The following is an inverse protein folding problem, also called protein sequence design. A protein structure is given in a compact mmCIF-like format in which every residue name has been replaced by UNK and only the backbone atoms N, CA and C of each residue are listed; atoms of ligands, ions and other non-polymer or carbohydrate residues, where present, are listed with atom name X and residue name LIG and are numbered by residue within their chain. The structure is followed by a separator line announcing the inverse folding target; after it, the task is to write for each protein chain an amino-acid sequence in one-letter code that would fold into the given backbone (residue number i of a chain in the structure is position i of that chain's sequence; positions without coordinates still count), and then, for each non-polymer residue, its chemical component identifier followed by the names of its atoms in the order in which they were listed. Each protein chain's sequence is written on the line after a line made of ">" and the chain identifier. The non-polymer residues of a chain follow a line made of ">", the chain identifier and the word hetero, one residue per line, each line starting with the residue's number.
data_IF_428531247823
#
_entry.id   IF_428531247823
#
_cell.length_a   1.000
_cell.length_b   1.000
_cell.length_c   1.000
_cell.angle_alpha   90.00
_cell.angle_beta   90.00
_cell.angle_gamma   90.00
#
_symmetry.space_group_name_H-M   'P 1'
#
loop_
_entity.id
_entity.type
_entity.pdbx_description
1 polymer ?
#
# COMPACT_ATOMS: atom_id res chain seq x y z
N UNK A 1 16.53 34.29 11.57
CA UNK A 1 16.60 32.78 10.82
C UNK A 1 14.93 32.03 10.40
N UNK A 2 15.00 32.35 8.90
CA UNK A 2 14.20 31.62 8.40
C UNK A 2 14.32 30.36 8.93
N UNK A 3 13.17 29.89 9.73
CA UNK A 3 12.90 28.86 10.20
C UNK A 3 12.50 27.79 8.38
N UNK A 4 13.09 27.11 7.97
CA UNK A 4 12.96 26.44 6.26
C UNK A 4 11.78 25.72 6.57
N UNK A 5 10.35 26.14 6.13
CA UNK A 5 9.21 25.42 5.88
C UNK A 5 9.60 23.75 5.40
N UNK A 6 10.47 22.95 6.05
CA UNK A 6 10.37 21.58 5.18
C UNK A 6 8.95 21.30 4.95
N UNK A 7 9.07 20.75 3.68
CA UNK A 7 7.58 20.31 3.04
C UNK A 7 7.49 19.37 3.82
N UNK A 8 6.20 19.26 3.36
CA UNK A 8 5.14 17.92 4.25
C UNK A 8 5.53 16.86 3.56
N UNK A 9 5.32 16.63 2.47
CA UNK A 9 5.46 16.08 1.03
C UNK A 9 6.77 15.90 -0.02
N UNK A 10 7.32 14.90 -0.30
CA UNK A 10 8.12 15.31 -1.24
C UNK A 10 7.57 15.15 -2.73
N UNK A 11 6.44 14.94 -2.85
CA UNK A 11 5.39 14.89 -4.34
C UNK A 11 4.07 15.44 -3.71
N UNK A 12 3.77 16.66 -4.59
CA UNK A 12 2.35 16.84 -4.66
C UNK A 12 1.54 15.90 -4.97
N UNK A 13 0.59 15.30 -4.29
CA UNK A 13 -0.55 14.39 -4.72
C UNK A 13 -1.84 14.64 -5.71
N UNK A 14 -2.00 16.16 -5.96
CA UNK A 14 -2.92 16.48 -6.80
C UNK A 14 -2.85 15.60 -8.22
N UNK A 15 -2.15 15.44 -8.92
CA UNK A 15 -1.86 14.66 -10.64
C UNK A 15 -2.31 13.51 -10.03
N UNK A 16 -1.80 12.71 -9.56
CA UNK A 16 -2.50 11.27 -8.71
C UNK A 16 -3.84 11.09 -8.28
N UNK A 17 -4.60 12.12 -7.47
CA UNK A 17 -5.40 11.54 -6.72
C UNK A 17 -6.46 11.95 -8.34
N UNK A 18 -6.22 13.29 -9.23
CA UNK A 18 -7.25 13.03 -10.50
C UNK A 18 -7.12 12.12 -10.82
N UNK A 19 -5.88 11.36 -11.38
CA UNK A 19 -5.80 10.51 -12.18
C UNK A 19 -6.17 9.27 -11.72
N UNK A 20 -6.54 9.26 -10.02
CA UNK A 20 -7.32 7.91 -9.57
C UNK A 20 -9.06 8.63 -9.73
N UNK A 21 -9.46 9.54 -9.62
CA UNK A 21 -10.49 9.78 -9.62
C UNK A 21 -11.06 8.98 -11.02
N UNK A 22 -10.25 9.86 -12.22
CA UNK A 22 -10.51 9.58 -13.59
C UNK A 22 -10.31 7.76 -13.97
N UNK A 23 -9.66 7.19 -13.31
CA UNK A 23 -9.76 5.80 -13.52
C UNK A 23 -10.51 4.69 -12.49
N UNK A 24 -10.98 5.09 -11.39
CA UNK A 24 -11.59 4.64 -10.55
C UNK A 24 -12.92 4.97 -10.46
N UNK A 25 -13.59 5.96 -10.74
CA UNK A 25 -14.67 6.80 -10.75
C UNK A 25 -16.09 5.85 -11.45
N UNK A 26 -15.56 5.16 -12.39
CA UNK A 26 -17.00 4.36 -13.06
C UNK A 26 -17.00 3.04 -12.61
N UNK A 27 -15.72 2.39 -11.69
CA UNK A 27 -15.78 1.16 -10.96
C UNK A 27 -16.76 1.33 -9.37
N UNK A 28 -16.48 2.60 -8.79
CA UNK A 28 -17.04 2.43 -7.90
C UNK A 28 -18.94 2.73 -8.21
N UNK A 29 -19.01 3.98 -8.94
CA UNK A 29 -20.43 3.93 -9.52
C UNK A 29 -20.92 2.72 -9.77
N UNK A 30 -20.60 1.37 -10.27
CA UNK A 30 -20.98 0.41 -10.34
C UNK A 30 -21.44 -0.51 -9.48
N UNK A 31 -20.04 -0.54 -8.58
CA UNK A 31 -20.32 -1.25 -7.19
C UNK A 31 -21.32 -0.35 -6.25
N UNK A 32 -21.48 0.90 -6.67
CA UNK A 32 -22.42 1.79 -5.91
C UNK A 32 -21.32 2.11 -4.20
N UNK A 33 -20.41 1.50 -4.31
CA UNK A 33 -19.35 1.87 -3.18
C UNK A 33 -18.97 0.52 -2.40
N UNK A 34 -20.08 -0.65 -2.46
CA UNK A 34 -19.57 -1.99 -2.05
C UNK A 34 -18.37 -2.59 -2.66
N UNK A 35 -17.27 -2.79 -1.83
CA UNK A 35 -15.94 -3.65 -3.37
C UNK A 35 -16.39 -5.44 -3.08
N UNK A 36 -17.40 -5.59 -2.28
CA UNK A 36 -17.70 -7.01 -2.44
C UNK A 36 -18.18 -7.05 -3.85
N UNK A 37 -18.94 -6.07 -4.22
CA UNK A 37 -19.62 -5.98 -5.85
C UNK A 37 -18.66 -5.61 -6.88
N UNK A 38 -17.33 -5.50 -6.76
CA UNK A 38 -16.76 -5.15 -7.96
C UNK A 38 -16.32 -6.47 -8.60
N UNK A 39 -16.38 -6.39 -9.87
CA UNK A 39 -15.87 -7.90 -10.42
C UNK A 39 -14.98 -8.92 -9.91
N UNK A 40 -13.82 -8.74 -9.70
CA UNK A 40 -13.18 -9.06 -8.26
C UNK A 40 -13.47 -8.71 -6.93
N UNK A 41 -13.92 -9.31 -6.21
CA UNK A 41 -14.08 -8.45 -4.74
C UNK A 41 -12.69 -8.02 -4.09
N UNK A 42 -13.09 -6.59 -3.94
CA UNK A 42 -11.68 -6.43 -3.37
C UNK A 42 -11.25 -5.88 -1.39
N UNK A 43 -10.15 -5.78 -1.63
CA UNK A 43 -9.71 -4.75 0.42
C UNK A 43 -8.58 -4.29 0.04
N UNK A 44 -8.26 -3.08 0.60
CA UNK A 44 -6.93 -2.64 0.37
C UNK A 44 -6.60 -1.95 1.72
N UNK A 45 -5.47 -1.97 2.18
CA UNK A 45 -4.88 -1.91 4.10
C UNK A 45 -4.78 -0.45 3.99
N UNK A 46 -4.70 0.25 5.07
CA UNK A 46 -4.14 1.69 5.27
C UNK A 46 -4.29 1.78 6.81
N UNK A 47 -3.19 2.71 7.52
CA UNK A 47 -3.12 3.03 8.53
C UNK A 47 -3.82 4.00 9.60
N UNK A 48 -4.35 4.12 10.05
CA UNK A 48 -4.36 4.97 11.50
C UNK A 48 -3.52 5.19 12.49
N UNK A 49 -2.68 6.24 11.88
CA UNK A 49 -1.05 6.27 13.14
C UNK A 49 -1.53 7.11 14.24
N UNK A 50 -3.10 7.70 14.15
CA UNK A 50 -3.38 8.54 15.52
C UNK A 50 -4.28 7.32 16.25
N UNK A 51 -4.46 6.42 16.00
CA UNK A 51 -5.09 5.45 17.11
C UNK A 51 -4.43 3.89 16.71
N UNK A 52 -3.25 4.12 15.93
CA UNK A 52 -2.27 3.00 16.25
C UNK A 52 -2.69 1.75 15.62
N UNK A 53 -3.49 1.64 14.77
CA UNK A 53 -4.07 0.21 13.91
C UNK A 53 -4.44 0.25 12.22
N UNK A 54 -4.44 -0.70 11.76
CA UNK A 54 -4.87 -0.82 10.31
C UNK A 54 -6.09 -0.44 10.37
N UNK A 55 -6.51 -0.35 8.81
CA UNK A 55 -7.91 0.27 8.69
C UNK A 55 -7.95 -0.74 7.34
N UNK A 56 -8.91 -1.58 7.15
CA UNK A 56 -9.46 -2.73 6.09
C UNK A 56 -10.66 -1.69 5.32
N UNK A 57 -10.47 -0.75 4.30
CA UNK A 57 -11.21 -0.38 3.47
C UNK A 57 -12.30 -1.45 2.33
N UNK A 58 -13.68 -1.74 3.05
CA UNK A 58 -13.99 -2.69 2.55
C UNK A 58 -15.53 -1.94 1.46
N UNK A 59 -15.14 -0.57 1.86
CA UNK A 59 -16.00 0.35 1.02
C UNK A 59 -15.98 1.78 0.85
N UNK A 60 -16.57 2.63 -0.12
CA UNK A 60 -16.54 4.09 0.08
C UNK A 60 -16.37 4.56 -1.51
N UNK A 61 -15.69 5.59 -1.69
CA UNK A 61 -14.42 5.97 -2.91
C UNK A 61 -13.70 5.10 -3.10
N UNK A 62 -13.52 4.36 -4.25
CA UNK A 62 -11.96 3.38 -4.75
C UNK A 62 -10.99 4.25 -5.09
N UNK A 63 -10.86 5.08 -5.23
CA UNK A 63 -10.20 5.95 -5.73
C UNK A 63 -9.33 6.56 -4.05
N UNK A 64 -10.03 6.96 -3.09
CA UNK A 64 -9.91 6.92 -1.65
C UNK A 64 -9.11 6.13 -1.29
N UNK A 65 -9.59 5.01 -1.09
CA UNK A 65 -9.27 4.12 -0.80
C UNK A 65 -7.59 3.21 -1.09
N UNK A 66 -7.85 3.10 -2.57
CA UNK A 66 -6.05 2.96 -2.72
C UNK A 66 -5.24 4.07 -2.47
N UNK A 67 -5.66 5.52 -2.98
CA UNK A 67 -4.65 6.30 -2.75
C UNK A 67 -4.33 6.41 -0.85
N UNK A 68 -5.54 6.05 0.10
CA UNK A 68 -4.99 5.80 1.29
C UNK A 68 -3.52 4.98 1.57
N UNK A 69 -4.02 3.85 0.93
CA UNK A 69 -3.18 2.32 0.99
C UNK A 69 -2.15 2.65 0.79
N UNK A 70 -1.21 3.67 -0.29
CA UNK A 70 -0.12 3.72 -0.49
C UNK A 70 0.26 5.42 -0.93
N UNK A 71 -0.08 5.88 0.52
CA UNK A 71 0.32 7.40 1.47
C UNK A 71 1.52 7.06 2.36
N UNK A 72 1.84 6.40 1.47
CA UNK A 72 3.70 6.37 2.21
C UNK A 72 4.17 8.08 3.06
N UNK A 73 4.64 7.90 4.13
CA UNK A 73 5.11 8.86 5.14
C UNK A 73 6.36 9.75 4.53
N UNK A 74 5.96 10.83 4.18
CA UNK A 74 7.39 11.80 3.68
C UNK A 74 7.45 11.68 1.86
N UNK A 75 7.19 10.75 1.55
CA UNK A 75 6.58 10.94 0.37
C UNK A 75 5.13 11.63 -0.11
N UNK A 76 4.03 11.12 0.56
CA UNK A 76 2.86 11.78 0.21
C UNK A 76 2.27 12.18 1.58
N UNK A 77 1.38 13.11 1.16
CA UNK A 77 0.73 13.85 1.95
C UNK A 77 -0.75 12.48 2.52
N UNK A 78 -1.16 12.21 4.01
CA UNK A 78 -1.96 11.17 4.25
C UNK A 78 -3.47 11.76 3.68
N UNK A 79 -4.28 10.97 3.09
CA UNK A 79 -5.81 11.06 3.15
C UNK A 79 -6.68 10.85 4.15
N UNK A 80 -7.38 12.19 3.97
CA UNK A 80 -9.08 12.10 5.02
C UNK A 80 -9.89 11.44 4.37
N UNK A 81 -10.34 10.05 4.98
CA UNK A 81 -11.61 9.60 4.89
C UNK A 81 -12.49 9.67 6.17
N UNK A 82 -13.61 10.26 5.79
CA UNK A 82 -14.44 10.16 6.94
C UNK A 82 -14.28 10.72 8.44
N UNK A 83 -12.81 12.04 8.56
CA UNK A 83 -12.39 12.67 8.95
C UNK A 83 -11.31 11.75 9.84
N UNK A 84 -10.75 10.68 9.42
CA UNK A 84 -9.39 10.08 9.58
C UNK A 84 -8.52 9.98 8.78
N UNK A 85 -7.25 10.66 9.12
CA UNK A 85 -6.11 10.67 7.99
C UNK A 85 -5.36 9.63 8.08
N UNK A 86 -5.35 8.66 6.80
CA UNK A 86 -4.86 7.94 6.33
C UNK A 86 -3.54 8.03 5.87
N UNK A 87 -2.54 6.53 6.29
CA UNK A 87 -1.30 6.56 5.56
C UNK A 87 -1.52 5.10 5.14
N UNK A 88 -0.17 4.69 4.40
CA UNK A 88 0.28 3.42 3.96
C UNK A 88 0.00 2.36 4.70
N UNK A 89 -0.82 1.15 4.25
CA UNK A 89 -1.36 0.01 5.33
C UNK A 89 0.27 -0.87 5.56
N UNK A 90 1.10 -0.42 5.02
CA UNK A 90 2.11 -0.91 5.20
C UNK A 90 2.82 -0.89 6.60
N UNK A 91 2.52 0.54 7.29
CA UNK A 91 2.90 0.44 8.27
C UNK A 91 2.08 -0.34 9.60
N UNK A 92 1.16 -0.83 9.62
CA UNK A 92 0.57 -1.79 10.51
C UNK A 92 0.21 -3.37 9.68
N UNK A 93 0.09 -3.43 8.69
CA UNK A 93 0.07 -4.89 7.39
C UNK A 93 0.41 -4.35 6.62
N UNK A 94 1.62 -5.26 6.03
CA UNK A 94 2.50 -5.04 4.61
C UNK A 94 1.83 -6.56 3.77
N UNK A 95 1.32 -7.09 4.76
CA UNK A 95 1.18 -8.59 3.86
C UNK A 95 -0.39 -8.96 4.82
N UNK A 96 -1.56 -8.61 3.90
CA UNK A 96 -2.84 -9.30 5.22
C UNK A 96 -3.40 -10.14 4.52
N UNK A 97 -2.77 -11.22 4.91
CA UNK A 97 -3.02 -12.58 5.10
C UNK A 97 -4.70 -12.87 6.08
N UNK A 98 -4.43 -12.56 7.23
CA UNK A 98 -5.27 -12.33 7.89
C UNK A 98 -6.89 -11.54 7.24
N UNK A 99 -6.64 -10.33 6.98
CA UNK A 99 -7.69 -9.64 5.92
C UNK A 99 -8.44 -10.45 5.18
N UNK A 100 -7.45 -11.31 4.38
CA UNK A 100 -7.98 -12.02 3.06
C UNK A 100 -8.62 -13.60 4.00
N UNK A 101 -8.10 -14.39 4.54
CA UNK A 101 -8.79 -15.34 5.17
C UNK A 101 -9.74 -14.82 6.09
N UNK A 102 -9.85 -13.75 6.69
CA UNK A 102 -10.97 -13.24 7.53
C UNK A 102 -12.56 -12.98 6.49
N UNK A 103 -12.34 -12.01 6.07
CA UNK A 103 -13.07 -11.48 4.34
C UNK A 103 -13.67 -12.03 3.58
N UNK A 104 -12.84 -13.60 3.03
CA UNK A 104 -13.06 -14.21 1.60
C UNK A 104 -12.76 -15.69 1.88
N UNK A 105 -12.35 -16.03 3.54
CA UNK A 105 -12.20 -17.78 3.35
C UNK A 105 -12.14 -18.60 2.24
N UNK A 106 -10.73 -17.90 1.49
CA UNK A 106 -10.63 -18.46 0.61
C UNK A 106 -9.81 -20.40 0.90
N UNK A 107 -10.03 -21.00 -0.19
CA UNK A 107 -9.86 -22.52 -0.18
C UNK A 107 -8.06 -22.32 -0.02
N UNK A 108 -7.50 -21.42 -1.02
CA UNK A 108 -6.27 -21.72 -1.28
C UNK A 108 -5.60 -19.84 -1.53
N UNK A 109 -4.82 -19.60 -0.82
CA UNK A 109 -4.33 -17.95 -1.14
C UNK A 109 -3.02 -17.93 -1.60
N UNK A 110 -2.56 -16.97 -2.54
CA UNK A 110 -1.77 -16.63 -3.12
C UNK A 110 -1.22 -14.98 -2.83
N UNK A 111 0.23 -15.40 -2.24
CA UNK A 111 0.56 -14.05 -1.39
C UNK A 111 1.62 -13.96 -2.39
N UNK A 112 1.61 -12.25 -3.17
CA UNK A 112 2.82 -11.47 -3.33
C UNK A 112 3.42 -10.57 -3.03
N UNK A 113 4.83 -10.84 -2.89
CA UNK A 113 5.29 -9.83 -1.92
C UNK A 113 6.62 -9.34 -2.15
N UNK A 114 6.60 -7.85 -2.53
CA UNK A 114 8.52 -7.32 -3.31
C UNK A 114 9.22 -6.81 -2.04
N UNK A 115 9.15 -7.01 -0.69
CA UNK A 115 9.72 -6.58 0.72
C UNK A 115 11.13 -6.58 0.39
N UNK A 116 12.19 -6.34 0.47
CA UNK A 116 13.73 -6.65 0.71
C UNK A 116 13.62 -6.79 2.15
N UNK A 117 14.69 -8.27 1.89
CA UNK A 117 15.42 -8.69 3.81
C UNK A 117 16.36 -7.74 3.41
N UNK A 118 17.29 -7.67 2.54
CA UNK A 118 18.68 -7.37 2.97
C UNK A 118 19.02 -5.83 2.65
N UNK A 119 18.33 -4.87 2.16
CA UNK A 119 18.22 -3.45 1.77
C UNK A 119 19.40 -2.64 2.87
N UNK A 120 20.36 -2.57 1.93
CA UNK A 120 21.63 -1.97 2.83
C UNK A 120 21.24 -0.66 4.06
N UNK A 121 21.82 0.05 4.62
CA UNK A 121 20.87 1.07 5.31
C UNK A 121 21.37 2.44 4.44
N UNK A 122 20.28 2.70 3.54
CA UNK A 122 21.01 4.44 3.25
C UNK A 122 20.33 5.09 3.57
N UNK A 123 21.35 6.55 3.99
CA UNK A 123 21.63 7.59 4.94
C UNK A 123 19.81 8.34 4.47
N UNK A 124 18.50 7.97 3.66
CA UNK A 124 17.69 8.48 3.30
C UNK A 124 16.86 8.25 4.29
N UNK A 125 15.79 9.13 4.67
CA UNK A 125 14.94 9.28 5.57
C UNK A 125 13.59 8.15 4.72
N UNK A 126 13.70 8.48 3.43
CA UNK A 126 12.66 7.27 2.79
C UNK A 126 12.77 5.66 3.57
N UNK A 127 14.15 5.62 2.63
CA UNK A 127 14.60 4.47 3.48
C UNK A 127 14.72 3.96 4.64
N UNK A 128 15.01 4.62 5.50
CA UNK A 128 15.00 4.04 7.01
C UNK A 128 13.75 4.09 7.63
N UNK A 129 12.73 4.80 7.10
CA UNK A 129 11.49 4.37 7.03
C UNK A 129 10.62 3.43 6.65
N UNK A 130 10.84 3.07 5.04
CA UNK A 130 10.83 1.42 4.27
C UNK A 130 10.92 0.50 5.37
N UNK A 131 12.35 0.25 5.99
CA UNK A 131 13.27 -0.27 6.68
C UNK A 131 12.67 -1.08 8.11
N UNK A 132 12.34 -0.03 9.02
CA UNK A 132 11.22 0.30 9.91
C UNK A 132 9.84 -0.71 9.82
N UNK A 133 9.03 0.13 8.24
CA UNK A 133 7.52 -0.62 8.32
C UNK A 133 8.26 -2.56 8.02
N UNK A 134 9.25 -2.69 6.90
CA UNK A 134 9.25 -4.17 6.70
C UNK A 134 9.55 -4.75 7.62
N UNK A 135 10.43 -4.29 8.65
CA UNK A 135 11.05 -5.07 9.89
C UNK A 135 9.85 -5.54 10.83
N UNK A 136 8.44 -4.52 11.07
CA UNK A 136 7.83 -4.45 11.87
C UNK A 136 6.35 -5.44 11.26
N UNK A 137 6.98 -6.28 9.91
CA UNK A 137 5.43 -6.74 9.21
C UNK A 137 5.94 -8.40 9.48
N UNK A 138 4.36 -9.26 9.31
CA UNK A 138 4.53 -10.53 8.79
C UNK A 138 4.10 -10.52 7.66
N UNK A 139 5.71 -11.72 7.00
CA UNK A 139 4.82 -11.82 5.51
C UNK A 139 4.92 -13.48 6.04
N UNK A 140 4.50 -14.06 6.62
CA UNK A 140 4.54 -15.38 6.45
C UNK A 140 2.66 -16.05 5.69
N UNK A 141 2.59 -17.17 5.24
CA UNK A 141 1.60 -17.73 4.61
C UNK A 141 1.92 -18.75 5.06
N UNK A 142 1.06 -19.73 6.23
CA UNK A 142 1.52 -21.28 6.22
C UNK A 142 1.00 -22.09 4.74
N UNK A 143 2.04 -22.86 4.83
CA UNK A 143 1.91 -23.91 3.53
C UNK A 143 0.44 -24.64 3.19
N UNK A 144 -0.18 -24.85 4.37
CA UNK A 144 -1.54 -25.86 3.96
C UNK A 144 -2.77 -24.11 3.39
N UNK A 145 -2.38 -23.35 3.68
CA UNK A 145 -3.44 -22.07 3.25
C UNK A 145 -3.44 -21.57 1.75
N UNK A 146 -1.60 -21.70 1.57
CA UNK A 146 -1.63 -21.41 0.09
C UNK A 146 -0.01 -20.87 -0.21
N UNK A 147 0.37 -20.30 -1.56
CA UNK A 147 1.48 -20.02 -2.16
C UNK A 147 2.37 -18.65 -1.29
N UNK A 148 3.79 -18.60 -1.19
CA UNK A 148 3.87 -17.07 -1.02
C UNK A 148 4.87 -16.73 -1.89
N UNK A 149 5.18 -16.05 -2.53
CA UNK A 149 5.82 -15.93 -4.18
C UNK A 149 6.74 -14.46 -3.71
N UNK A 150 7.69 -14.76 -3.33
CA UNK A 150 8.64 -13.44 -2.97
C UNK A 150 9.58 -13.42 -4.40
N UNK A 151 9.42 -11.85 -4.65
CA UNK A 151 9.97 -11.55 -5.73
C UNK A 151 11.20 -10.49 -5.19
N UNK A 152 12.18 -10.49 -5.45
CA UNK A 152 13.71 -9.57 -4.99
C UNK A 152 13.59 -8.50 -5.70
N UNK A 153 13.65 -7.26 -4.99
CA UNK A 153 13.66 -6.15 -5.85
C UNK A 153 14.66 -5.24 -4.84
N UNK A 154 15.73 -5.80 -4.19
CA UNK A 154 16.18 -5.01 -2.69
C UNK A 154 17.39 -4.11 -4.26
N UNK A 155 17.54 -4.28 -4.97
CA UNK A 155 18.20 -3.35 -5.91
C UNK A 155 17.62 -2.23 -6.44
N UNK A 156 16.79 -1.87 -6.23
CA UNK A 156 15.59 -0.54 -6.50
C UNK A 156 15.44 -0.31 -5.63
N UNK A 157 15.48 1.54 -4.87
CA UNK A 157 14.50 1.64 -4.21
C UNK A 157 12.61 2.24 -4.41
N UNK A 158 12.20 2.64 -3.39
CA UNK A 158 10.72 2.86 -3.47
C UNK A 158 10.08 4.20 -4.44
N UNK A 159 11.21 4.78 -4.88
CA UNK A 159 11.30 6.16 -5.85
C UNK A 159 11.70 5.46 -7.49
N UNK A 160 12.20 4.34 -7.40
CA UNK A 160 12.48 4.26 -8.73
C UNK A 160 11.42 3.59 -9.83
N UNK A 161 10.66 5.00 -10.06
CA UNK A 161 9.54 4.54 -10.92
C UNK A 161 10.39 4.43 -12.49
N UNK A 162 11.41 5.54 -12.81
CA UNK A 162 11.76 4.69 -13.95
C UNK A 162 12.08 3.86 -14.48
N UNK A 163 12.21 2.53 -13.63
CA UNK A 163 12.84 1.21 -13.75
C UNK A 163 11.88 0.35 -13.49
N UNK A 164 10.51 0.98 -13.73
CA UNK A 164 9.16 0.20 -13.80
C UNK A 164 9.02 -1.26 -14.73
N UNK A 165 10.14 -0.94 -16.12
CA UNK A 165 10.27 -2.18 -16.92
C UNK A 165 11.14 -2.83 -16.71
N UNK A 166 12.42 -2.99 -15.83
CA UNK A 166 13.13 -3.41 -15.10
C UNK A 166 12.37 -4.54 -13.60
N UNK A 167 11.64 -3.78 -13.47
CA UNK A 167 11.14 -4.69 -12.37
C UNK A 167 10.29 -5.28 -12.35
N UNK A 168 9.34 -5.00 -13.42
CA UNK A 168 8.01 -5.93 -14.39
C UNK A 168 8.77 -7.22 -14.43
N UNK A 169 10.03 -7.17 -15.64
CA UNK A 169 10.86 -8.29 -15.98
C UNK A 169 11.16 -9.25 -14.86
N UNK A 170 11.30 -8.94 -13.83
CA UNK A 170 12.16 -9.96 -12.40
C UNK A 170 10.43 -9.98 -12.18
N UNK A 171 9.75 -9.54 -12.22
CA UNK A 171 8.20 -10.31 -11.21
C UNK A 171 7.83 -11.29 -12.88
N UNK A 172 8.15 -11.32 -13.72
CA UNK A 172 7.63 -12.15 -14.88
C UNK A 172 8.81 -13.24 -15.33
N UNK A 173 9.82 -13.37 -14.81
CA UNK A 173 10.32 -14.62 -14.85
C UNK A 173 10.18 -15.67 -14.17
#
# INVERSE_FOLDING_TARGET
>A
GAAGIMPSSLISPLPMNFAFMDLFAAYTAQCGGDFNRLFVPFRCVASDVTHKHKVVCRSGMLSDAIRASMSFPAVFLPISIDGVELYDGGIYDNFPVDVMREDFAPSIMIGVDVHSEDAEPSNSIVSQLENMIIQNNDYSLPPDEGIRIHIDVSRFSLLDFGKAREIYAIGYA
#
